data_IF_203979725626
#
_entry.id   IF_203979725626
#
_cell.length_a   1.000
_cell.length_b   1.000
_cell.length_c   1.000
_cell.angle_alpha   90.00
_cell.angle_beta   90.00
_cell.angle_gamma   90.00
#
_symmetry.space_group_name_H-M   'P 1'
#
loop_
_entity.id
_entity.type
_entity.pdbx_description
1 polymer ?
#
# COMPACT_ATOMS: atom_id res chain seq x y z
N UNK A 1 3.88 -16.32 -15.14
CA UNK A 1 3.15 -17.11 -14.22
C UNK A 1 1.93 -16.31 -14.03
N UNK A 2 1.76 -14.62 -14.04
CA UNK A 2 0.69 -13.92 -13.79
C UNK A 2 -0.17 -13.53 -14.92
N UNK A 3 -1.62 -13.66 -14.86
CA UNK A 3 -2.13 -13.07 -16.03
C UNK A 3 -2.10 -11.62 -15.92
N UNK A 4 -1.36 -10.93 -17.51
CA UNK A 4 -1.50 -9.83 -17.94
C UNK A 4 -2.84 -8.77 -17.78
N UNK A 5 -2.91 -7.76 -16.79
CA UNK A 5 -4.30 -7.15 -17.17
C UNK A 5 -3.85 -5.33 -17.29
N UNK A 6 -4.66 -5.16 -17.71
CA UNK A 6 -4.79 -3.38 -17.88
C UNK A 6 -4.64 -2.58 -16.47
N UNK A 7 -4.72 -1.22 -16.17
CA UNK A 7 -5.40 -0.78 -14.72
C UNK A 7 -7.13 -0.83 -15.26
N UNK A 8 -7.73 -0.93 -16.02
CA UNK A 8 -9.43 -1.65 -15.98
C UNK A 8 -9.41 -3.03 -15.78
N UNK A 9 -8.63 -4.09 -15.74
CA UNK A 9 -8.60 -5.08 -15.13
C UNK A 9 -9.22 -6.40 -16.43
N UNK A 10 -8.53 -5.94 -17.26
CA UNK A 10 -9.25 -6.25 -19.07
C UNK A 10 -7.69 -6.78 -19.35
N UNK A 11 -8.06 -8.28 -19.46
CA UNK A 11 -6.98 -9.06 -20.63
C UNK A 11 -7.00 -9.14 -21.36
N UNK A 12 -6.13 -9.48 -21.94
CA UNK A 12 -5.75 -9.58 -23.55
C UNK A 12 -6.81 -10.34 -24.37
N UNK A 13 -7.96 -10.48 -23.85
CA UNK A 13 -9.41 -11.19 -24.57
C UNK A 13 -10.29 -10.40 -24.02
N UNK A 14 -11.12 -10.24 -25.23
CA UNK A 14 -12.41 -9.28 -24.66
C UNK A 14 -13.06 -10.23 -23.96
N UNK A 15 -13.51 -8.73 -23.08
CA UNK A 15 -15.00 -9.89 -22.06
C UNK A 15 -14.35 -10.67 -21.08
N UNK A 16 -12.78 -11.02 -20.82
CA UNK A 16 -12.31 -11.48 -19.85
C UNK A 16 -11.43 -10.76 -19.12
N UNK A 17 -11.45 -10.78 -18.14
CA UNK A 17 -11.06 -10.07 -16.48
C UNK A 17 -10.02 -10.46 -16.13
N UNK A 18 -9.22 -10.16 -15.19
CA UNK A 18 -8.15 -10.42 -13.88
C UNK A 18 -7.94 -9.56 -13.04
N UNK A 19 -7.87 -9.95 -11.77
CA UNK A 19 -7.51 -8.89 -10.52
C UNK A 19 -7.57 -10.18 -9.19
N UNK A 20 -6.44 -8.99 -8.54
CA UNK A 20 -6.06 -9.82 -7.34
C UNK A 20 -5.32 -10.74 -7.23
N UNK A 21 -4.53 -11.65 -6.89
CA UNK A 21 -2.97 -12.49 -6.82
C UNK A 21 -3.11 -13.32 -8.38
N UNK A 22 -3.92 -13.09 -9.29
CA UNK A 22 -3.49 -13.93 -10.17
C UNK A 22 -2.67 -12.71 -11.17
N UNK A 23 -2.78 -11.53 -10.57
CA UNK A 23 -2.49 -10.33 -11.51
C UNK A 23 -1.33 -9.99 -11.01
N UNK A 24 -0.52 -10.44 -9.83
CA UNK A 24 0.57 -9.71 -8.68
C UNK A 24 1.07 -8.61 -8.75
N UNK A 25 0.10 -7.52 -9.14
CA UNK A 25 -0.01 -5.89 -8.64
C UNK A 25 0.08 -5.85 -7.31
N UNK A 26 -1.14 -5.84 -6.42
CA UNK A 26 -0.84 -6.01 -4.77
C UNK A 26 -1.77 -7.43 -4.16
N UNK A 27 -1.16 -8.00 -3.87
CA UNK A 27 -1.77 -9.49 -2.88
C UNK A 27 -2.47 -9.32 -1.80
N UNK A 28 -3.53 -8.30 -1.56
CA UNK A 28 -4.27 -8.00 -0.26
C UNK A 28 -5.82 -8.28 -0.99
N UNK A 29 -6.13 -9.07 -0.03
CA UNK A 29 -7.73 -9.37 0.10
C UNK A 29 -8.58 -7.70 -0.17
N UNK A 30 -8.31 -6.73 0.67
CA UNK A 30 -8.78 -5.42 0.02
C UNK A 30 -8.71 -4.99 -0.80
N UNK A 31 -7.30 -5.25 -1.44
CA UNK A 31 -7.03 -5.14 -3.07
C UNK A 31 -8.13 -5.70 -3.70
N UNK A 32 -8.16 -7.04 -3.92
CA UNK A 32 -8.88 -7.80 -4.62
C UNK A 32 -10.42 -7.35 -4.79
N UNK A 33 -10.98 -7.01 -3.34
CA UNK A 33 -12.63 -6.64 -3.43
C UNK A 33 -12.60 -5.26 -4.00
N UNK A 34 -12.11 -4.25 -3.55
CA UNK A 34 -12.02 -2.89 -4.21
C UNK A 34 -11.85 -2.93 -5.99
N UNK A 35 -10.89 -3.72 -6.26
CA UNK A 35 -11.03 -3.84 -7.84
C UNK A 35 -12.20 -4.70 -8.29
N UNK A 36 -12.86 -5.88 -8.02
CA UNK A 36 -13.29 -6.47 -8.07
C UNK A 36 -14.97 -6.01 -8.19
N UNK A 37 -15.20 -5.04 -6.93
CA UNK A 37 -16.34 -3.62 -6.97
C UNK A 37 -16.54 -2.77 -7.95
N UNK A 38 -15.10 -2.46 -8.25
CA UNK A 38 -15.38 -0.75 -9.35
C UNK A 38 -15.26 -1.80 -11.01
N UNK A 39 -14.85 -3.06 -10.99
CA UNK A 39 -15.17 -3.60 -12.44
C UNK A 39 -16.21 -4.01 -12.51
N UNK A 40 -17.28 -4.47 -11.60
CA UNK A 40 -18.43 -4.68 -11.39
C UNK A 40 -19.68 -3.50 -11.89
N UNK A 41 -19.24 -2.12 -11.17
CA UNK A 41 -19.51 -1.00 -11.35
C UNK A 41 -19.61 -0.57 -13.03
N UNK A 42 -18.41 -0.74 -13.47
CA UNK A 42 -17.68 -0.33 -14.63
C UNK A 42 -18.27 -1.54 -15.94
N UNK A 43 -19.19 -2.59 -15.35
CA UNK A 43 -19.33 -3.57 -16.59
C UNK A 43 -21.10 -3.46 -16.34
N UNK A 44 -21.66 -3.41 -15.59
CA UNK A 44 -22.88 -2.98 -15.24
C UNK A 44 -23.63 -1.58 -14.28
N UNK A 45 -23.20 -1.20 -14.29
CA UNK A 45 -23.51 0.34 -12.91
C UNK A 45 -24.00 1.51 -14.05
N UNK A 46 -23.76 1.55 -15.66
CA UNK A 46 -24.16 2.32 -16.22
C UNK A 46 -22.46 3.50 -16.45
N UNK A 47 -22.96 4.71 -17.62
CA UNK A 47 -22.20 5.12 -17.83
C UNK A 47 -21.18 5.94 -17.38
N UNK A 48 -21.82 6.38 -15.73
CA UNK A 48 -21.26 6.79 -14.58
C UNK A 48 -20.25 6.98 -14.34
N UNK A 49 -20.00 4.85 -14.55
CA UNK A 49 -19.15 4.64 -13.84
C UNK A 49 -18.39 3.67 -15.11
N UNK A 50 -18.37 4.37 -16.48
CA UNK A 50 -16.90 3.96 -17.51
C UNK A 50 -15.97 3.77 -17.08
N UNK A 51 -15.30 4.75 -16.24
CA UNK A 51 -14.33 5.13 -16.16
C UNK A 51 -13.83 4.68 -14.70
N UNK A 52 -14.53 3.43 -13.94
CA UNK A 52 -14.00 3.45 -12.56
C UNK A 52 -12.73 1.82 -12.70
N UNK A 53 -11.57 2.87 -12.17
CA UNK A 53 -10.63 1.93 -11.65
C UNK A 53 -9.99 1.65 -10.55
N UNK A 54 -9.81 0.84 -9.98
CA UNK A 54 -8.50 1.17 -8.48
C UNK A 54 -7.54 1.79 -8.74
N UNK A 55 -7.12 2.46 -7.80
CA UNK A 55 -5.30 3.25 -8.07
C UNK A 55 -4.93 1.97 -6.54
N UNK A 56 -3.77 1.86 -6.90
CA UNK A 56 -2.85 1.26 -6.61
C UNK A 56 -1.97 1.44 -5.90
N UNK A 57 -1.79 2.76 -6.08
CA UNK A 57 -0.64 4.03 -5.46
C UNK A 57 -1.05 3.99 -3.26
N UNK A 58 0.09 3.74 -2.91
CA UNK A 58 -0.38 4.35 -1.34
C UNK A 58 -1.72 3.06 -0.50
N UNK A 59 -1.51 1.96 -1.05
CA UNK A 59 -2.13 0.88 -0.80
C UNK A 59 -1.47 0.55 1.18
N UNK A 60 -2.83 0.69 2.03
CA UNK A 60 -1.50 0.49 3.50
C UNK A 60 -1.46 -1.31 3.23
N UNK A 61 -0.38 -1.31 4.27
CA UNK A 61 -0.20 -2.93 4.99
C UNK A 61 0.13 -3.00 6.29
N UNK A 62 -0.01 -4.36 6.56
CA UNK A 62 0.70 -4.31 8.21
C UNK A 62 0.88 -6.04 7.82
N UNK A 63 1.97 -6.31 8.91
CA UNK A 63 2.46 -7.61 9.01
C UNK A 63 2.29 -7.63 10.47
N UNK A 64 1.91 -8.83 10.53
CA UNK A 64 1.76 -9.28 11.92
C UNK A 64 2.48 -10.23 12.82
N UNK A 65 3.75 -9.71 12.86
CA UNK A 65 4.88 -10.09 13.44
C UNK A 65 5.06 -9.55 14.97
N UNK A 66 6.23 -9.90 15.69
CA UNK A 66 6.16 -9.34 17.39
C UNK A 66 7.33 -8.73 17.11
N UNK A 67 7.10 -7.14 17.55
CA UNK A 67 6.00 -6.17 17.41
C UNK A 67 5.29 -6.57 15.87
N UNK A 68 4.44 -6.12 15.38
CA UNK A 68 3.94 -5.68 14.64
C UNK A 68 4.55 -4.62 13.81
N UNK A 69 4.31 -4.72 12.20
CA UNK A 69 4.71 -3.31 11.52
C UNK A 69 3.33 -3.24 10.30
N UNK A 70 3.54 -1.67 10.40
CA UNK A 70 2.56 -0.96 9.48
C UNK A 70 3.30 -0.43 8.54
N UNK A 71 2.51 0.42 7.21
CA UNK A 71 4.00 0.92 6.40
C UNK A 71 2.36 1.56 4.99
N UNK A 72 2.31 2.46 4.13
CA UNK A 72 1.89 3.02 3.33
C UNK A 72 3.30 3.92 2.40
N UNK A 73 2.69 4.13 1.06
CA UNK A 73 3.72 5.01 0.57
C UNK A 73 5.05 4.20 0.18
N UNK A 74 5.79 4.92 -0.25
CA UNK A 74 7.47 4.78 -0.21
C UNK A 74 8.38 4.54 0.41
N UNK A 75 8.97 3.20 0.09
CA UNK A 75 10.33 3.53 1.30
C UNK A 75 11.46 4.71 1.08
N UNK A 76 12.29 4.69 1.83
CA UNK A 76 13.43 6.03 2.13
C UNK A 76 14.16 5.54 1.07
N UNK A 77 14.59 4.94 0.54
CA UNK A 77 15.22 4.79 -0.94
C UNK A 77 14.52 5.09 -2.08
N UNK A 78 13.05 4.45 -2.10
CA UNK A 78 12.78 4.63 -3.20
C UNK A 78 12.11 6.02 -3.51
N UNK A 79 11.49 6.92 -2.59
CA UNK A 79 11.65 8.21 -1.94
C UNK A 79 12.70 9.07 -2.95
N UNK A 80 13.99 8.37 -1.78
CA UNK A 80 15.29 9.34 -2.78
C UNK A 80 15.06 8.94 -4.35
N UNK A 81 15.55 7.56 -4.95
CA UNK A 81 14.88 7.74 -6.10
C UNK A 81 13.85 8.56 -7.13
N UNK A 82 12.93 8.28 -6.44
CA UNK A 82 12.29 9.17 -7.44
C UNK A 82 11.91 10.83 -7.29
N UNK A 83 12.37 11.19 -5.84
CA UNK A 83 12.15 12.49 -5.75
C UNK A 83 13.86 13.36 -5.92
N UNK A 84 14.89 12.80 -5.64
CA UNK A 84 16.41 12.87 -5.46
C UNK A 84 16.28 13.35 -3.78
N UNK A 85 17.57 12.71 -3.38
CA UNK A 85 17.80 13.20 -2.24
C UNK A 85 17.76 14.72 -1.24
N UNK A 86 18.14 15.56 -2.07
CA UNK A 86 18.14 17.18 -1.79
C UNK A 86 16.28 17.12 -1.10
N UNK A 87 15.60 16.83 -1.86
CA UNK A 87 14.30 17.12 -2.08
C UNK A 87 13.31 16.15 -0.85
N UNK A 88 13.82 15.36 0.16
CA UNK A 88 13.44 14.25 0.86
C UNK A 88 13.84 14.50 2.39
N UNK A 89 12.87 14.66 2.93
CA UNK A 89 13.43 14.74 4.39
C UNK A 89 12.44 13.86 5.38
N UNK A 90 13.25 13.54 6.44
CA UNK A 90 12.76 12.25 7.02
C UNK A 90 13.17 12.32 8.61
N UNK A 91 11.94 12.10 9.25
CA UNK A 91 11.61 12.38 10.58
C UNK A 91 11.64 10.93 11.00
N UNK A 92 11.95 10.43 12.24
CA UNK A 92 12.58 9.07 12.88
C UNK A 92 12.56 9.30 14.75
N UNK A 93 11.33 8.52 15.09
CA UNK A 93 11.49 8.49 16.49
C UNK A 93 11.23 7.05 16.48
N UNK A 94 12.22 6.79 18.12
CA UNK A 94 12.02 5.07 18.94
C UNK A 94 11.52 5.85 20.13
N UNK A 95 10.81 4.85 21.03
CA UNK A 95 10.64 5.24 22.50
C UNK A 95 9.94 3.21 22.70
N UNK A 96 10.03 3.65 23.98
CA UNK A 96 9.41 2.01 24.49
C UNK A 96 7.53 2.75 24.90
N UNK A 97 6.59 1.78 24.32
CA UNK A 97 5.39 2.51 24.84
C UNK A 97 5.31 2.11 26.19
N UNK A 98 3.56 2.70 26.28
CA UNK A 98 3.83 2.94 28.05
C UNK A 98 3.48 1.88 28.53
N UNK A 99 2.76 0.86 27.87
CA UNK A 99 2.29 -0.30 28.40
C UNK A 99 3.87 -1.31 29.03
N UNK A 100 4.87 -1.16 28.83
CA UNK A 100 6.41 -1.60 28.89
C UNK A 100 6.79 -1.11 30.07
N UNK A 101 6.28 0.15 30.83
CA UNK A 101 6.53 1.13 31.80
C UNK A 101 6.95 0.17 33.20
N UNK A 102 6.33 -0.72 33.72
CA UNK A 102 6.57 -1.70 34.65
C UNK A 102 6.85 -3.15 34.58
N UNK A 103 7.53 -2.76 33.59
CA UNK A 103 7.82 -4.68 32.89
C UNK A 103 9.41 -4.83 32.88
N UNK A 104 10.40 -5.75 32.91
CA UNK A 104 11.88 -5.58 33.01
C UNK A 104 12.30 -5.47 31.53
N UNK A 105 13.45 -4.83 31.82
CA UNK A 105 14.37 -4.34 30.26
C UNK A 105 13.76 -5.39 28.92
N UNK A 106 14.03 -6.84 29.87
CA UNK A 106 14.38 -7.79 28.79
C UNK A 106 13.05 -7.97 27.97
N UNK A 107 11.84 -7.48 28.35
CA UNK A 107 10.36 -8.02 28.02
C UNK A 107 10.13 -6.75 27.47
N UNK A 108 10.42 -5.41 27.25
CA UNK A 108 10.36 -4.34 26.66
C UNK A 108 10.02 -4.46 25.06
N UNK A 109 9.19 -4.37 24.32
CA UNK A 109 9.21 -4.64 22.73
C UNK A 109 9.42 -2.94 22.18
N UNK A 110 10.37 -2.83 21.55
CA UNK A 110 10.71 -1.69 20.48
C UNK A 110 9.61 -0.32 20.28
N UNK A 111 9.29 0.66 20.10
CA UNK A 111 8.19 1.17 19.67
C UNK A 111 9.11 2.47 18.13
N UNK A 112 8.94 2.12 17.15
CA UNK A 112 9.39 3.25 16.12
C UNK A 112 8.61 3.76 14.66
N UNK A 113 8.58 5.07 14.89
CA UNK A 113 8.32 5.69 13.89
C UNK A 113 8.80 6.26 12.84
N UNK A 114 8.71 6.11 11.55
CA UNK A 114 9.38 6.71 10.65
C UNK A 114 8.25 7.28 9.77
N UNK A 115 8.71 8.81 9.11
CA UNK A 115 8.01 10.01 7.90
C UNK A 115 9.07 10.07 7.26
N UNK A 116 8.31 10.02 5.38
CA UNK A 116 9.12 10.37 4.79
C UNK A 116 8.59 11.27 3.75
N UNK A 117 8.75 12.62 4.11
CA UNK A 117 8.46 14.18 2.95
C UNK A 117 8.91 14.66 2.19
N UNK A 118 8.40 14.70 0.99
CA UNK A 118 9.03 15.75 -0.01
C UNK A 118 8.29 17.04 -0.15
N UNK A 119 9.10 17.94 -0.45
CA UNK A 119 9.16 19.45 -0.26
C UNK A 119 10.33 20.43 -0.15
N UNK A 120 10.29 21.88 -0.46
CA UNK A 120 11.24 22.10 -0.12
C UNK A 120 11.17 23.12 1.26
N UNK A 121 9.77 22.96 1.59
CA UNK A 121 9.91 23.99 3.04
C UNK A 121 9.62 23.09 4.15
N UNK A 122 9.85 21.56 4.08
CA UNK A 122 9.57 20.55 4.84
C UNK A 122 10.80 20.05 5.80
#
# INVERSE_FOLDING_TARGET
>A
GYIVADEYQNTSVDNIYALGDVTGEVELTPVALAAGRRLGERLFGGPEFAANKLNYENIPSVVFSHPEVGSIGLTEPQAIEKYGKDDIKVYKTKFTAMYYAMMEPEDKGPTAYKLIVQGPNE
#
